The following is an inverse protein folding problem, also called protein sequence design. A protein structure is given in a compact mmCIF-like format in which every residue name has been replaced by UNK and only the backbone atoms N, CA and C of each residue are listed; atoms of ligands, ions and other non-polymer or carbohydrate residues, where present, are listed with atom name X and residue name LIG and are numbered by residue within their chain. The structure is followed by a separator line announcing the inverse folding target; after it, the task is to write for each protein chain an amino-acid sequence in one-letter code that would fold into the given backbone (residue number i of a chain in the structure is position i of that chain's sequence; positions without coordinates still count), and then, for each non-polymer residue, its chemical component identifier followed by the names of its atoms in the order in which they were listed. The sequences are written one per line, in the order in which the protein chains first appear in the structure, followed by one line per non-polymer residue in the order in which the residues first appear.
data_IF_981935974725
#
_entry.id   IF_981935974725
#
_cell.length_a   1.000
_cell.length_b   1.000
_cell.length_c   1.000
_cell.angle_alpha   90.00
_cell.angle_beta   90.00
_cell.angle_gamma   90.00
#
_symmetry.space_group_name_H-M   'P 1'
#
loop_
_entity.id
_entity.type
_entity.pdbx_description
1 polymer ?
#
# COMPACT_ATOMS: atom_id res chain seq x y z
N UNK A 1 -22.74 -3.80 -12.57
CA UNK A 1 -22.67 -1.92 -12.40
C UNK A 1 -24.80 -1.59 -12.10
N UNK A 2 -25.63 -2.54 -11.98
CA UNK A 2 -26.87 -2.06 -11.33
C UNK A 2 -26.15 -1.96 -9.98
N UNK A 3 -26.78 -0.47 -9.26
CA UNK A 3 -26.19 -0.07 -7.92
C UNK A 3 -25.28 0.93 -7.76
N UNK A 4 -24.72 1.44 -8.63
CA UNK A 4 -23.48 2.82 -8.60
C UNK A 4 -24.99 4.02 -9.17
N UNK A 5 -24.29 5.30 -8.88
CA UNK A 5 -24.84 6.30 -9.32
C UNK A 5 -24.15 6.59 -10.56
N UNK A 6 -24.63 7.95 -11.29
CA UNK A 6 -24.05 8.21 -12.40
C UNK A 6 -22.91 9.22 -11.96
N UNK A 7 -22.39 9.30 -11.20
CA UNK A 7 -20.60 9.76 -11.07
C UNK A 7 -19.90 9.01 -10.71
N UNK A 8 -20.35 8.08 -10.35
CA UNK A 8 -19.58 6.74 -9.32
C UNK A 8 -18.98 6.16 -10.92
N UNK A 9 -20.64 5.82 -11.98
CA UNK A 9 -20.10 5.67 -12.95
C UNK A 9 -19.25 5.98 -13.94
N UNK A 10 -18.94 7.19 -13.90
CA UNK A 10 -18.09 8.13 -14.70
C UNK A 10 -16.27 7.82 -14.22
N UNK A 11 -16.30 7.98 -13.12
CA UNK A 11 -15.17 7.44 -12.32
C UNK A 11 -14.63 5.83 -13.08
N UNK A 12 -15.55 5.07 -12.94
CA UNK A 12 -15.27 3.86 -13.65
C UNK A 12 -14.97 3.67 -14.70
N UNK A 13 -15.86 4.31 -15.78
CA UNK A 13 -15.45 4.78 -17.20
C UNK A 13 -14.08 5.23 -17.04
N UNK A 14 -13.65 6.24 -16.46
CA UNK A 14 -12.35 6.86 -16.28
C UNK A 14 -11.13 5.31 -16.48
N UNK A 15 -11.35 5.34 -15.22
CA UNK A 15 -10.10 3.78 -15.04
C UNK A 15 -10.37 2.35 -16.12
N UNK A 16 -11.29 2.57 -16.71
CA UNK A 16 -12.32 1.22 -17.53
C UNK A 16 -10.87 1.66 -18.68
N UNK A 17 -11.08 3.07 -19.23
CA UNK A 17 -9.94 3.69 -20.49
C UNK A 17 -8.38 3.38 -19.81
N UNK A 18 -8.05 3.87 -19.02
CA UNK A 18 -6.76 3.65 -18.61
C UNK A 18 -6.48 2.54 -18.68
N UNK A 19 -7.04 0.87 -18.02
CA UNK A 19 -7.04 0.26 -18.14
C UNK A 19 -6.65 -0.52 -19.19
N UNK A 20 -7.58 -0.02 -20.16
CA UNK A 20 -7.64 -0.63 -21.04
C UNK A 20 -6.26 -0.32 -22.41
N UNK A 21 -6.12 0.67 -22.27
CA UNK A 21 -4.94 1.54 -22.94
C UNK A 21 -4.01 1.82 -22.96
N UNK A 22 -3.56 1.24 -21.24
CA UNK A 22 -2.06 1.85 -20.46
C UNK A 22 -2.11 0.53 -19.98
N UNK A 23 -3.07 0.07 -19.23
CA UNK A 23 -2.01 -0.57 -18.03
C UNK A 23 -2.38 -2.69 -18.70
N UNK A 24 -3.07 -2.55 -19.20
CA UNK A 24 -3.62 -4.09 -19.66
C UNK A 24 -2.58 -4.80 -21.00
N UNK A 25 -2.08 -3.56 -21.68
CA UNK A 25 -0.78 -4.38 -22.54
C UNK A 25 0.27 -4.67 -22.12
N UNK A 26 0.75 -3.72 -20.79
CA UNK A 26 2.15 -4.03 -20.46
C UNK A 26 1.78 -5.50 -19.60
N UNK A 27 0.54 -5.94 -19.02
CA UNK A 27 0.58 -6.95 -17.98
C UNK A 27 1.43 -7.81 -18.30
N UNK A 28 1.23 -8.87 -19.60
CA UNK A 28 2.29 -10.19 -20.01
C UNK A 28 4.02 -9.42 -20.19
N UNK A 29 3.89 -8.44 -20.12
CA UNK A 29 5.43 -7.98 -19.80
C UNK A 29 6.08 -8.26 -18.22
N UNK A 30 5.12 -7.33 -17.20
CA UNK A 30 5.39 -7.25 -15.74
C UNK A 30 5.40 -8.61 -15.88
N UNK A 31 4.10 -9.40 -16.04
CA UNK A 31 4.55 -11.31 -15.32
C UNK A 31 6.01 -11.81 -15.45
N UNK A 32 6.38 -12.06 -16.95
CA UNK A 32 7.33 -12.75 -16.92
C UNK A 32 8.63 -11.81 -16.85
N UNK A 33 8.55 -10.45 -16.41
CA UNK A 33 10.22 -9.68 -15.86
C UNK A 33 10.00 -10.04 -14.30
N UNK A 34 8.72 -10.11 -13.71
CA UNK A 34 8.49 -10.13 -12.42
C UNK A 34 8.71 -8.63 -11.61
N UNK A 35 8.54 -7.78 -12.57
CA UNK A 35 9.31 -6.54 -12.02
C UNK A 35 7.91 -5.43 -11.70
N UNK A 36 8.68 -4.45 -10.87
CA UNK A 36 6.94 -3.61 -10.15
C UNK A 36 6.19 -3.02 -11.55
N UNK A 37 5.19 -2.50 -11.42
CA UNK A 37 4.30 -1.97 -12.61
C UNK A 37 4.45 -0.47 -12.40
N UNK A 38 5.54 -0.19 -13.22
CA UNK A 38 5.82 1.48 -12.63
C UNK A 38 5.11 2.53 -13.73
N UNK A 39 4.96 1.69 -15.27
CA UNK A 39 4.12 2.97 -16.26
C UNK A 39 3.00 2.56 -15.68
N UNK A 40 2.68 1.35 -15.35
CA UNK A 40 0.55 1.00 -15.27
C UNK A 40 0.32 2.30 -13.95
N UNK A 41 1.30 2.00 -12.86
CA UNK A 41 0.67 2.98 -11.96
C UNK A 41 0.92 4.55 -11.86
N UNK A 42 2.14 4.85 -12.94
CA UNK A 42 2.26 6.02 -12.94
C UNK A 42 1.00 6.91 -13.75
N UNK A 43 0.75 6.14 -14.60
CA UNK A 43 -0.84 6.27 -15.51
C UNK A 43 -1.79 6.71 -14.85
N UNK A 44 -2.50 5.52 -13.36
CA UNK A 44 -3.15 6.07 -12.37
C UNK A 44 -2.95 7.21 -11.06
N UNK A 45 -1.71 7.16 -10.96
CA UNK A 45 -1.15 8.88 -10.47
C UNK A 45 -1.37 10.18 -11.22
N UNK A 46 -1.18 10.20 -12.19
CA UNK A 46 -1.35 11.26 -13.08
C UNK A 46 -2.84 11.57 -13.34
N UNK A 47 -3.30 10.37 -13.16
CA UNK A 47 -4.95 10.50 -13.33
C UNK A 47 -5.79 10.67 -11.83
N UNK A 48 -4.97 11.07 -10.68
CA UNK A 48 -5.58 11.07 -9.36
C UNK A 48 -6.03 9.59 -8.53
N UNK A 49 -5.96 8.51 -9.45
CA UNK A 49 -6.10 7.25 -8.98
C UNK A 49 -5.40 6.59 -8.00
N UNK A 50 -3.93 7.25 -7.80
CA UNK A 50 -3.16 6.87 -6.43
C UNK A 50 -3.45 7.22 -5.41
N UNK A 51 -4.19 8.64 -5.41
CA UNK A 51 -5.19 9.31 -4.13
C UNK A 51 -6.33 8.96 -4.11
N UNK A 52 -6.79 8.40 -4.07
CA UNK A 52 -8.00 7.41 -4.38
C UNK A 52 -8.80 7.20 -3.15
N UNK A 53 -7.97 6.56 -2.39
CA UNK A 53 -8.77 6.69 -0.81
C UNK A 53 -8.29 8.47 -0.05
N UNK A 54 -7.81 9.19 -0.69
CA UNK A 54 -6.95 10.13 0.24
C UNK A 54 -8.14 11.56 -0.03
N UNK A 55 -8.56 12.01 1.39
CA UNK A 55 -9.47 12.72 0.94
C UNK A 55 -9.43 14.05 0.42
N UNK A 56 -10.49 14.80 -0.14
CA UNK A 56 -10.11 15.78 -1.53
C UNK A 56 -9.48 17.16 -0.80
N UNK A 57 -9.86 17.02 0.89
CA UNK A 57 -9.17 18.20 1.64
C UNK A 57 -7.65 18.14 1.79
N UNK A 58 -7.02 17.29 0.83
CA UNK A 58 -5.51 16.92 1.07
C UNK A 58 -5.03 16.62 -0.20
N UNK A 59 -6.33 16.81 -1.39
CA UNK A 59 -6.20 16.82 -3.03
C UNK A 59 -6.59 15.06 -3.58
N UNK A 60 -6.81 14.21 -2.29
CA UNK A 60 -7.20 13.02 -3.35
C UNK A 60 -8.60 13.15 -3.75
N UNK A 61 -9.15 11.96 -4.36
CA UNK A 61 -10.47 11.70 -4.88
C UNK A 61 -11.46 11.40 -4.14
N UNK A 62 -10.85 10.90 -2.65
CA UNK A 62 -11.91 10.52 -1.36
C UNK A 62 -13.02 9.69 -1.90
N UNK A 63 -12.71 8.83 -2.40
CA UNK A 63 -13.85 7.81 -3.19
C UNK A 63 -14.30 7.00 -2.03
N UNK A 64 -15.74 6.57 -2.04
CA UNK A 64 -15.92 5.94 -1.31
C UNK A 64 -16.03 4.38 -1.30
N UNK A 65 -16.37 3.22 -0.30
CA UNK A 65 -16.17 1.85 -0.74
C UNK A 65 -16.21 1.01 -1.85
N UNK A 66 -17.83 1.30 -2.37
CA UNK A 66 -18.60 0.98 -3.39
C UNK A 66 -17.71 1.39 -5.01
N UNK A 67 -17.71 2.67 -5.06
CA UNK A 67 -16.74 3.35 -6.33
C UNK A 67 -15.40 2.81 -6.24
N UNK A 68 -14.37 3.00 -5.30
CA UNK A 68 -12.95 2.49 -4.72
C UNK A 68 -12.76 0.59 -5.41
N UNK A 69 -14.23 0.10 -4.81
CA UNK A 69 -13.88 -1.58 -4.94
C UNK A 69 -13.83 -1.74 -6.20
N UNK A 70 -14.89 -0.60 -7.24
CA UNK A 70 -15.40 -1.09 -8.38
C UNK A 70 -14.11 -0.33 -9.48
N UNK A 71 -13.29 0.90 -9.08
CA UNK A 71 -12.28 1.08 -9.38
C UNK A 71 -10.98 -0.06 -9.67
N UNK A 72 -10.83 -0.30 -8.04
CA UNK A 72 -9.87 -1.60 -8.39
C UNK A 72 -10.52 -2.91 -9.25
N UNK A 73 -11.52 -3.45 -9.08
CA UNK A 73 -12.01 -4.52 -10.07
C UNK A 73 -11.44 -4.37 -11.81
N UNK A 74 -11.90 -2.83 -11.98
CA UNK A 74 -11.59 -2.64 -12.94
C UNK A 74 -10.16 -2.67 -13.50
N UNK A 75 -9.63 -2.00 -12.50
CA UNK A 75 -7.77 -2.14 -13.13
C UNK A 75 -7.35 -3.19 -12.77
N UNK A 76 -7.63 -4.71 -12.13
CA UNK A 76 -7.60 -6.13 -12.06
C UNK A 76 -7.85 -6.72 -13.41
N UNK A 77 -9.04 -5.99 -14.19
CA UNK A 77 -9.25 -6.79 -15.53
C UNK A 77 -8.23 -6.75 -16.50
N UNK A 78 -7.31 -5.95 -16.73
CA UNK A 78 -6.11 -5.46 -17.11
C UNK A 78 -4.94 -6.13 -16.68
N UNK A 79 -4.61 -6.01 -15.41
CA UNK A 79 -3.55 -6.22 -14.80
C UNK A 79 -3.78 -6.62 -13.35
N UNK A 80 -3.64 -7.62 -12.35
CA UNK A 80 -3.89 -8.08 -11.30
C UNK A 80 -2.88 -7.55 -10.40
N UNK A 81 -1.85 -7.52 -10.88
CA UNK A 81 -0.28 -7.02 -10.26
C UNK A 81 -0.56 -5.11 -9.73
N UNK A 82 -0.96 -4.91 -10.73
CA UNK A 82 -1.03 -3.21 -10.77
C UNK A 82 -2.35 -2.87 -9.91
N UNK A 83 -3.47 -3.18 -10.20
CA UNK A 83 -4.88 -3.10 -9.04
C UNK A 83 -4.12 -3.57 -7.17
N UNK A 84 -3.36 -4.92 -7.34
CA UNK A 84 -3.04 -5.33 -5.91
C UNK A 84 -1.98 -4.20 -5.24
N UNK A 85 -0.78 -3.29 -6.13
CA UNK A 85 -0.12 -2.19 -5.96
C UNK A 85 -1.07 -1.09 -5.59
N UNK A 86 -2.25 -0.82 -6.09
CA UNK A 86 -2.82 0.37 -5.81
C UNK A 86 -3.76 0.08 -4.87
N UNK A 87 -4.39 -1.07 -4.58
CA UNK A 87 -5.09 -1.60 -3.20
C UNK A 87 -4.40 -1.24 -2.11
N UNK A 88 -2.97 -2.24 -1.64
CA UNK A 88 -2.16 -1.89 -0.85
C UNK A 88 -1.77 -0.77 -0.10
N UNK A 89 -1.40 0.28 -1.42
CA UNK A 89 -0.82 2.01 -1.28
C UNK A 89 -2.09 1.91 -0.83
N UNK A 90 -3.41 2.31 -1.11
CA UNK A 90 -4.95 2.86 -0.72
C UNK A 90 -5.24 2.40 0.69
N UNK A 91 -4.57 1.33 1.18
CA UNK A 91 -5.02 0.51 2.28
C UNK A 91 -4.51 1.29 2.99
N UNK A 92 -2.68 1.35 3.42
CA UNK A 92 -1.79 2.36 4.14
C UNK A 92 -2.23 3.97 4.60
N UNK A 93 -2.80 4.59 3.39
CA UNK A 93 -3.59 5.75 3.16
C UNK A 93 -4.93 5.83 3.70
N UNK A 94 -5.65 4.76 4.04
CA UNK A 94 -6.80 4.47 4.99
C UNK A 94 -6.29 4.51 6.88
N UNK A 95 -5.25 3.74 6.75
CA UNK A 95 -5.08 3.79 7.70
C UNK A 95 -3.81 5.32 8.56
N UNK A 96 -3.26 5.77 7.63
CA UNK A 96 -2.95 7.05 8.20
C UNK A 96 -4.13 8.38 8.05
N UNK A 97 -5.58 8.36 7.41
CA UNK A 97 -6.49 9.09 7.56
C UNK A 97 -7.18 8.69 9.26
N UNK A 98 -7.36 7.56 9.16
CA UNK A 98 -7.84 6.88 10.84
C UNK A 98 -7.06 7.32 11.44
N UNK A 99 -5.87 7.20 11.67
CA UNK A 99 -4.52 6.75 13.05
C UNK A 99 -3.68 8.20 12.76
N UNK A 100 -3.09 8.77 11.59
CA UNK A 100 -2.43 9.39 11.29
C UNK A 100 -2.76 11.02 12.07
N UNK A 101 -1.59 11.71 12.82
CA UNK A 101 -1.57 13.14 13.06
C UNK A 101 -1.86 14.01 12.24
N UNK A 102 -2.20 14.96 12.07
CA UNK A 102 -2.26 15.74 11.14
C UNK A 102 -1.14 16.01 10.44
N UNK A 103 -0.04 16.53 11.09
CA UNK A 103 1.25 17.12 10.73
C UNK A 103 1.13 15.68 9.06
N UNK A 104 1.13 14.02 9.87
CA UNK A 104 1.93 12.98 8.89
C UNK A 104 0.75 12.84 7.77
N UNK A 105 -0.49 13.57 8.16
CA UNK A 105 -1.32 12.92 6.87
C UNK A 105 -1.45 14.22 5.90
N UNK A 106 -0.99 15.48 6.54
CA UNK A 106 -0.30 16.31 5.28
C UNK A 106 1.17 16.62 4.30
N UNK A 107 1.81 15.69 5.51
CA UNK A 107 3.05 15.52 4.94
C UNK A 107 3.46 14.14 3.83
N UNK A 108 2.78 13.05 4.16
CA UNK A 108 2.74 11.87 3.64
C UNK A 108 1.58 11.56 2.32
N UNK A 109 0.07 12.37 2.51
CA UNK A 109 -0.56 12.99 1.32
C UNK A 109 -0.21 13.49 0.22
N UNK A 110 0.76 14.70 0.62
CA UNK A 110 1.45 15.30 -0.11
C UNK A 110 2.16 14.64 -1.07
N UNK A 111 2.96 14.01 -0.49
CA UNK A 111 4.00 13.05 -1.31
C UNK A 111 3.58 11.87 -2.48
N UNK A 112 1.99 11.52 -2.02
CA UNK A 112 1.15 10.94 -2.64
C UNK A 112 0.89 11.26 -3.76
N UNK A 113 -0.16 12.59 -3.65
CA UNK A 113 -0.89 13.25 -4.90
C UNK A 113 0.41 14.12 -5.88
N UNK A 114 1.38 14.91 -5.40
CA UNK A 114 2.45 15.59 -5.60
C UNK A 114 3.54 14.65 -6.76
N UNK A 115 4.01 13.66 -5.71
CA UNK A 115 4.92 12.98 -6.00
C UNK A 115 5.06 11.35 -6.72
N UNK A 116 3.66 10.90 -6.44
CA UNK A 116 3.30 9.76 -6.91
C UNK A 116 4.34 8.25 -5.48
N UNK A 117 4.41 9.06 -4.49
CA UNK A 117 5.26 8.23 -3.50
C UNK A 117 4.09 6.77 -3.22
N UNK A 118 4.28 5.75 -3.70
CA UNK A 118 4.01 4.43 -2.87
C UNK A 118 4.75 4.36 -1.69
N UNK A 119 3.76 3.47 -1.21
CA UNK A 119 3.31 2.87 0.36
C UNK A 119 3.12 1.61 0.89
N UNK A 120 4.02 0.37 1.02
CA UNK A 120 4.30 -0.92 1.24
C UNK A 120 3.29 -0.98 2.59
N UNK A 121 2.37 -1.96 3.05
CA UNK A 121 2.31 -2.52 4.61
C UNK A 121 2.45 -3.75 5.18
N UNK A 122 3.17 -4.33 5.61
CA UNK A 122 4.01 -5.42 6.01
C UNK A 122 3.72 -6.47 7.22
N UNK A 123 2.81 -7.26 7.40
CA UNK A 123 2.14 -7.97 8.64
C UNK A 123 2.82 -9.32 8.60
N UNK A 124 3.01 -9.89 7.85
CA UNK A 124 3.31 -11.19 7.95
C UNK A 124 4.77 -12.16 8.32
N UNK A 125 5.05 -12.48 8.75
CA UNK A 125 6.37 -13.32 9.31
C UNK A 125 6.91 -14.27 9.48
N UNK A 126 7.95 -15.06 9.44
CA UNK A 126 8.45 -16.48 8.88
C UNK A 126 7.76 -17.27 9.63
N UNK A 127 7.75 -16.87 11.11
CA UNK A 127 7.23 -17.59 12.61
C UNK A 127 5.88 -17.16 12.78
N UNK A 128 5.21 -16.77 11.95
CA UNK A 128 3.61 -16.50 13.02
C UNK A 128 3.33 -17.83 12.77
N UNK A 129 2.92 -18.57 14.07
CA UNK A 129 2.12 -19.70 14.43
C UNK A 129 0.81 -19.39 14.00
N UNK A 130 0.00 -20.45 13.32
CA UNK A 130 -1.44 -20.62 12.90
C UNK A 130 -2.16 -20.53 14.48
N UNK A 131 -1.62 -20.76 15.68
CA UNK A 131 -2.06 -20.35 17.13
C UNK A 131 -2.51 -19.49 16.77
N UNK A 132 -3.64 -19.62 17.40
CA UNK A 132 -4.83 -18.44 18.16
C UNK A 132 -4.09 -17.19 18.77
N UNK A 133 -2.99 -17.12 19.22
CA UNK A 133 -3.10 -15.70 19.46
C UNK A 133 -1.77 -15.18 18.48
N UNK A 134 -1.94 -13.63 17.87
CA UNK A 134 -1.50 -12.84 16.81
C UNK A 134 -0.35 -12.71 17.69
N UNK A 135 0.75 -12.95 17.67
CA UNK A 135 1.94 -12.65 18.22
C UNK A 135 3.19 -12.10 17.15
N UNK A 136 3.79 -11.14 16.86
CA UNK A 136 4.55 -10.29 15.98
C UNK A 136 6.35 -10.32 17.22
N UNK A 137 6.97 -11.26 15.98
CA UNK A 137 8.66 -11.15 16.52
C UNK A 137 9.15 -9.95 16.13
N UNK A 138 8.65 -9.54 14.94
CA UNK A 138 8.84 -7.78 14.80
C UNK A 138 8.91 -6.87 16.27
N UNK A 139 10.10 -6.25 16.83
CA UNK A 139 9.71 -5.68 17.68
C UNK A 139 10.22 -4.30 17.44
N UNK A 140 9.50 -3.16 17.79
CA UNK A 140 9.94 -1.57 18.17
C UNK A 140 10.04 -0.98 19.36
N UNK A 141 11.39 -0.98 19.43
CA UNK A 141 11.72 -0.20 21.04
C UNK A 141 12.58 1.22 20.98
N UNK A 142 12.71 1.59 22.27
CA UNK A 142 12.84 3.07 21.94
C UNK A 142 14.20 3.31 22.04
N UNK A 143 15.13 3.76 21.24
CA UNK A 143 17.14 4.13 21.57
C UNK A 143 16.87 5.38 21.45
N UNK A 144 18.13 5.76 22.25
CA UNK A 144 18.12 7.20 22.61
C UNK A 144 18.29 8.39 21.36
N UNK A 145 18.42 8.12 19.82
CA UNK A 145 18.53 8.73 19.20
C UNK A 145 17.12 8.42 18.30
N UNK A 146 16.25 7.52 18.81
CA UNK A 146 14.55 7.88 17.90
C UNK A 146 13.87 6.12 18.01
N UNK A 147 14.03 5.46 17.41
CA UNK A 147 13.30 3.93 17.33
C UNK A 147 14.16 3.24 16.38
N UNK A 148 14.03 1.70 16.94
CA UNK A 148 14.77 0.67 15.95
C UNK A 148 13.58 0.26 15.97
N UNK A 149 13.54 -0.62 15.25
CA UNK A 149 12.65 -1.77 14.28
C UNK A 149 13.16 -2.75 14.12
N UNK A 150 12.85 -4.36 14.75
CA UNK A 150 13.94 -5.37 14.57
C UNK A 150 13.24 -6.38 14.64
N UNK A 151 13.55 -7.58 13.15
CA UNK A 151 13.04 -8.24 12.56
C UNK A 151 12.72 -8.34 11.25
N UNK A 152 12.01 -9.81 10.88
CA UNK A 152 11.96 -10.30 9.51
C UNK A 152 10.46 -10.79 9.06
N UNK A 153 9.93 -9.49 7.79
CA UNK A 153 9.01 -9.89 7.03
C UNK A 153 8.84 -10.48 5.87
N UNK A 154 8.06 -11.55 5.67
CA UNK A 154 7.80 -12.09 4.86
C UNK A 154 6.26 -11.41 3.63
N UNK A 155 6.45 -11.86 2.19
CA UNK A 155 5.43 -11.79 1.39
C UNK A 155 5.67 -9.94 1.45
N UNK A 156 6.42 -9.33 1.60
CA UNK A 156 6.06 -7.59 1.51
C UNK A 156 5.73 -7.43 0.14
N UNK A 157 4.54 -7.00 -0.02
CA UNK A 157 4.20 -6.35 -1.61
C UNK A 157 4.75 -4.75 -1.54
N UNK A 158 5.22 -4.90 -3.19
CA UNK A 158 6.07 -3.62 -3.04
C UNK A 158 7.29 -3.01 -2.50
N UNK A 159 7.61 -4.32 -1.77
CA UNK A 159 9.16 -4.32 -1.13
C UNK A 159 10.17 -3.36 -2.05
N UNK A 160 10.19 -3.81 -3.65
CA UNK A 160 11.17 -3.20 -4.23
C UNK A 160 10.61 -1.52 -4.89
N UNK A 161 9.31 -1.13 -4.74
CA UNK A 161 8.57 -0.22 -5.12
C UNK A 161 7.96 1.23 -4.36
N UNK A 162 7.84 1.04 -3.23
CA UNK A 162 7.63 1.96 -2.02
C UNK A 162 8.56 2.64 -1.15
N UNK A 163 8.53 3.98 -1.70
CA UNK A 163 8.92 4.79 -0.43
C UNK A 163 9.03 4.93 0.86
N UNK A 164 8.29 4.08 1.38
CA UNK A 164 7.73 3.87 2.81
C UNK A 164 7.07 2.41 3.28
N UNK A 165 7.34 1.61 4.26
CA UNK A 165 5.92 0.59 4.80
C UNK A 165 5.90 1.12 5.91
N UNK A 166 4.58 0.46 6.22
CA UNK A 166 3.71 0.22 7.40
C UNK A 166 4.09 -1.10 7.94
N UNK A 167 5.22 -0.84 8.90
CA UNK A 167 5.49 -2.39 9.88
C UNK A 167 4.23 -2.46 10.61
N UNK A 168 4.34 -3.85 11.12
CA UNK A 168 3.19 -4.04 11.94
C UNK A 168 4.52 -4.73 13.00
N UNK A 169 4.51 -4.28 14.18
CA UNK A 169 5.34 -4.81 15.20
C UNK A 169 4.28 -4.70 16.62
N UNK A 170 5.65 -5.81 17.63
CA UNK A 170 5.31 -5.78 18.87
C UNK A 170 6.11 -4.34 19.54
N UNK A 171 5.59 -4.08 20.52
CA UNK A 171 6.43 -2.81 21.70
C UNK A 171 7.17 -3.95 22.56
N UNK A 172 8.40 -3.19 22.13
CA UNK A 172 9.70 -4.03 22.82
C UNK A 172 9.19 -4.18 24.33
N UNK A 173 9.35 -5.30 24.98
CA UNK A 173 8.76 -5.79 26.91
C UNK A 173 7.20 -5.69 27.07
N UNK A 174 6.50 -5.24 25.86
CA UNK A 174 4.95 -5.30 26.59
C UNK A 174 4.53 -6.61 26.06
N UNK A 175 4.10 -7.88 26.53
CA UNK A 175 3.83 -9.30 26.81
C UNK A 175 2.27 -8.88 26.19
N UNK A 176 1.51 -8.15 26.44
CA UNK A 176 0.15 -7.95 26.14
C UNK A 176 0.01 -7.40 24.52
N UNK A 177 -0.38 -8.13 23.66
CA UNK A 177 -0.40 -7.99 22.10
C UNK A 177 -2.01 -6.73 21.92
N UNK A 178 -2.60 -6.92 22.64
CA UNK A 178 -3.87 -5.93 22.69
C UNK A 178 -3.05 -4.67 22.87
N UNK A 179 -2.40 -4.13 24.14
CA UNK A 179 -1.53 -3.12 23.91
C UNK A 179 -0.54 -2.74 23.38
N UNK A 180 0.21 -3.92 22.53
CA UNK A 180 2.16 -3.51 21.90
C UNK A 180 1.77 -3.73 20.71
N UNK A 181 0.66 -3.81 19.70
CA UNK A 181 0.76 -4.04 18.69
C UNK A 181 0.76 -2.52 18.24
N UNK A 182 1.93 -2.27 17.32
CA UNK A 182 2.19 -1.09 16.50
C UNK A 182 1.89 -0.89 15.38
N UNK A 183 1.92 -0.24 14.30
CA UNK A 183 2.05 -0.28 13.51
C UNK A 183 3.54 1.64 13.09
N UNK A 184 4.51 1.04 12.38
CA UNK A 184 5.17 2.16 11.96
C UNK A 184 5.47 2.55 10.98
N UNK A 185 5.35 3.70 10.67
CA UNK A 185 5.90 4.01 9.19
C UNK A 185 7.48 4.11 8.88
N UNK A 186 8.08 3.63 8.04
CA UNK A 186 9.76 3.49 7.96
C UNK A 186 9.71 4.12 6.50
N UNK A 187 10.63 4.92 6.32
CA UNK A 187 11.29 5.47 5.03
C UNK A 187 11.99 4.17 4.00
N UNK A 188 11.47 4.09 3.17
CA UNK A 188 12.54 3.20 2.50
C UNK A 188 14.33 2.90 2.33
N UNK A 189 14.52 4.16 2.33
CA UNK A 189 15.60 4.73 2.75
C UNK A 189 16.08 4.16 3.88
N UNK A 190 15.73 3.84 4.81
CA UNK A 190 16.55 3.62 6.28
C UNK A 190 17.35 3.03 6.31
N UNK A 191 18.29 3.02 6.72
CA UNK A 191 19.54 1.97 7.05
C UNK A 191 19.35 0.79 8.05
N UNK A 192 19.36 -0.70 7.29
CA UNK A 192 18.69 -1.61 7.81
C UNK A 192 17.88 -2.07 7.51
N UNK A 193 17.02 -1.12 6.35
CA UNK A 193 16.13 -1.92 6.01
C UNK A 193 16.25 -2.85 4.42
N UNK A 194 16.76 -4.19 4.42
CA UNK A 194 17.42 -4.92 3.57
C UNK A 194 16.25 -5.94 2.94
N UNK A 195 17.01 -6.23 1.85
CA UNK A 195 15.49 -7.19 1.28
C UNK A 195 16.50 -8.55 -0.28
N UNK A 196 16.49 -9.50 0.00
CA UNK A 196 17.18 -10.66 -0.78
C UNK A 196 16.62 -10.15 -2.38
N UNK A 197 15.57 -9.49 -2.45
CA UNK A 197 15.49 -8.78 -3.72
C UNK A 197 14.68 -10.49 -4.74
N UNK A 198 14.44 -11.30 -3.98
CA UNK A 198 14.05 -12.65 -5.10
C UNK A 198 12.36 -12.78 -4.68
N UNK A 199 12.11 -12.34 -5.68
CA UNK A 199 10.53 -12.80 -5.98
C UNK A 199 10.13 -13.21 -7.33
N UNK A 200 10.09 -14.30 -7.12
CA UNK A 200 9.77 -15.48 -8.31
C UNK A 200 8.23 -16.39 -7.83
N UNK A 201 6.95 -15.58 -8.47
CA UNK A 201 5.67 -16.49 -7.76
C UNK A 201 4.80 -17.14 -8.93
N UNK A 202 3.91 -17.69 -8.51
CA UNK A 202 3.50 -18.18 -9.47
C UNK A 202 2.71 -17.33 -10.57
N UNK A 203 2.53 -16.01 -10.32
CA UNK A 203 1.78 -14.58 -10.50
C UNK A 203 1.97 -13.52 -9.78
#
# INVERSE_FOLDING_TARGET
MSGLSAAQRRVVEQVERLTTSSIAPLAARYDGEGTNPVESWRVLWREGFLGAAIPKAYGGLGLDMPTYAAVIRTIARGCANTAMTVHMHSTVMRFLEALGTEAQKRKYFAEVVRDGTLFGSWGSEPAVSLSRTFLMETTVRRHPDGWVVDGVKHFCTMALGAGYYLIWCALDGEPDMAKGLLQVLVPASTPGVETDGKWNTLG
#
